data_IF_682422530194
#
_entry.id   IF_682422530194
#
_cell.length_a   1.000
_cell.length_b   1.000
_cell.length_c   1.000
_cell.angle_alpha   90.00
_cell.angle_beta   90.00
_cell.angle_gamma   90.00
#
_symmetry.space_group_name_H-M   'P 1'
#
loop_
_entity.id
_entity.type
_entity.pdbx_description
1 polymer ?
#
# COMPACT_ATOMS: atom_id res chain seq x y z
N UNK A 1 -19.92 2.13 -8.21
CA UNK A 1 -19.02 3.36 -8.49
C UNK A 1 -17.99 3.02 -7.34
N UNK A 2 -16.55 2.94 -8.03
CA UNK A 2 -15.63 2.23 -7.09
C UNK A 2 -15.36 3.41 -5.86
N UNK A 3 -14.79 2.86 -5.20
CA UNK A 3 -14.36 3.57 -3.93
C UNK A 3 -12.62 4.47 -4.14
N UNK A 4 -12.50 5.18 -4.48
CA UNK A 4 -11.26 6.08 -4.43
C UNK A 4 -9.83 5.62 -3.53
N UNK A 5 -9.46 4.81 -4.57
CA UNK A 5 -8.58 4.02 -3.70
C UNK A 5 -7.08 5.21 -3.33
N UNK A 6 -7.47 6.08 -3.21
CA UNK A 6 -6.64 7.15 -2.50
C UNK A 6 -6.38 7.47 -1.12
N UNK A 7 -6.73 6.81 -0.49
CA UNK A 7 -7.08 7.45 1.39
C UNK A 7 -6.48 6.26 2.32
N UNK A 8 -5.85 5.01 1.19
CA UNK A 8 -5.06 4.37 2.21
C UNK A 8 -3.68 5.18 2.38
N UNK A 9 -3.33 4.90 3.26
CA UNK A 9 -1.36 5.43 3.68
C UNK A 9 -0.67 4.73 3.02
N UNK A 10 0.53 4.39 2.16
CA UNK A 10 1.07 3.63 1.24
C UNK A 10 0.84 2.23 1.51
N UNK A 11 0.36 1.92 0.05
CA UNK A 11 0.06 0.36 0.45
C UNK A 11 1.35 -0.59 0.91
N UNK A 12 1.65 -0.94 2.14
CA UNK A 12 2.47 -1.85 2.32
C UNK A 12 2.55 -3.00 1.31
N UNK A 13 3.46 -3.17 0.84
CA UNK A 13 3.63 -4.81 -0.11
C UNK A 13 3.29 -5.82 0.83
N UNK A 14 2.82 -6.58 0.79
CA UNK A 14 1.79 -7.78 1.66
C UNK A 14 2.25 -9.22 1.25
N UNK A 15 2.06 -10.38 1.84
CA UNK A 15 2.90 -11.87 1.77
C UNK A 15 2.20 -12.32 2.27
N UNK A 16 2.45 -14.08 1.66
CA UNK A 16 1.93 -15.60 1.73
C UNK A 16 2.93 -16.41 2.61
N UNK A 17 1.99 -16.86 3.84
CA UNK A 17 2.76 -17.78 4.55
C UNK A 17 1.83 -19.42 4.15
N UNK A 18 2.69 -20.39 3.82
CA UNK A 18 2.41 -21.93 4.21
C UNK A 18 1.49 -22.15 5.79
N UNK A 19 0.58 -22.76 6.32
CA UNK A 19 -0.12 -23.31 7.47
C UNK A 19 0.85 -23.22 8.34
N UNK A 20 1.11 -22.31 9.03
CA UNK A 20 1.33 -22.97 10.74
C UNK A 20 0.56 -21.48 11.45
N UNK A 21 0.05 -21.59 13.18
CA UNK A 21 -0.74 -20.60 12.93
C UNK A 21 -0.20 -20.07 14.14
N UNK A 22 1.22 -20.59 14.66
CA UNK A 22 1.93 -20.23 15.62
C UNK A 22 3.27 -19.42 15.55
N UNK A 23 3.73 -18.89 14.27
CA UNK A 23 4.47 -18.48 13.71
C UNK A 23 4.40 -16.90 13.24
N UNK A 24 3.28 -15.64 13.60
CA UNK A 24 3.41 -14.61 14.21
C UNK A 24 3.13 -14.49 15.55
N UNK A 25 2.92 -15.70 16.26
CA UNK A 25 3.08 -15.40 17.75
C UNK A 25 4.62 -15.49 18.01
N UNK A 26 5.43 -16.40 17.76
CA UNK A 26 6.54 -16.29 17.98
C UNK A 26 7.79 -14.97 16.98
N UNK A 27 6.71 -14.22 15.84
CA UNK A 27 7.75 -13.00 16.16
C UNK A 27 7.06 -11.73 16.83
N UNK A 28 5.81 -11.84 17.21
CA UNK A 28 5.81 -10.83 18.53
C UNK A 28 6.35 -11.37 19.79
N UNK A 29 6.39 -12.34 20.05
CA UNK A 29 7.05 -12.68 21.26
C UNK A 29 8.85 -12.80 21.02
N UNK A 30 9.55 -12.80 19.62
CA UNK A 30 10.82 -12.03 19.42
C UNK A 30 11.12 -11.10 19.74
N UNK A 31 10.31 -10.18 19.14
CA UNK A 31 9.77 -8.36 18.73
C UNK A 31 9.81 -7.92 20.08
N UNK A 32 8.77 -8.91 21.21
CA UNK A 32 8.61 -8.41 22.71
C UNK A 32 9.93 -8.79 23.36
N UNK A 33 10.79 -9.89 23.31
CA UNK A 33 11.79 -10.27 24.16
C UNK A 33 13.37 -9.29 23.69
N UNK A 34 13.38 -9.30 22.36
CA UNK A 34 14.29 -7.67 21.90
C UNK A 34 13.76 -6.60 22.72
N UNK A 35 12.73 -6.15 23.15
CA UNK A 35 12.35 -4.90 23.52
C UNK A 35 12.61 -5.28 25.08
N UNK A 36 12.46 -6.31 25.82
CA UNK A 36 12.75 -6.92 27.19
C UNK A 36 14.22 -7.10 27.49
N UNK A 37 14.81 -6.80 26.14
CA UNK A 37 16.28 -7.07 26.29
C UNK A 37 16.84 -5.65 27.51
N UNK A 38 17.66 -5.31 28.44
CA UNK A 38 18.37 -4.38 29.36
C UNK A 38 19.72 -4.13 28.44
N UNK A 39 19.96 -2.98 27.20
CA UNK A 39 20.95 -3.29 26.80
C UNK A 39 21.05 -1.74 26.16
N UNK A 40 22.14 -0.62 26.67
CA UNK A 40 22.40 0.50 27.01
C UNK A 40 21.76 1.79 26.79
N UNK A 41 21.80 2.29 27.88
CA UNK A 41 20.98 3.61 28.72
C UNK A 41 20.57 4.95 27.28
N UNK A 42 21.07 4.42 25.55
CA UNK A 42 20.88 5.47 24.90
C UNK A 42 20.06 4.75 23.89
N UNK A 43 19.16 3.75 24.00
CA UNK A 43 18.97 2.93 23.09
C UNK A 43 17.07 3.96 22.80
N UNK A 44 16.77 4.73 22.39
CA UNK A 44 15.47 5.12 21.96
C UNK A 44 14.30 4.25 21.66
N UNK A 45 13.42 4.52 21.86
CA UNK A 45 12.53 3.34 21.53
C UNK A 45 11.05 3.80 21.40
N UNK A 46 10.27 3.42 20.65
CA UNK A 46 8.72 4.55 20.25
C UNK A 46 7.94 3.43 19.82
N UNK A 47 6.67 3.20 20.75
CA UNK A 47 5.39 2.21 20.47
C UNK A 47 4.28 3.54 20.24
N UNK A 48 3.80 3.05 19.12
CA UNK A 48 2.55 3.68 18.42
C UNK A 48 1.16 3.07 18.65
N UNK A 49 -0.04 3.49 18.83
CA UNK A 49 -1.41 2.49 18.58
C UNK A 49 -2.17 3.55 18.05
N UNK A 50 -2.87 3.48 17.01
CA UNK A 50 -3.94 4.25 15.95
C UNK A 50 -5.37 3.24 15.99
N UNK A 51 -6.39 3.62 16.32
CA UNK A 51 -7.54 3.04 15.75
C UNK A 51 -7.80 4.12 14.81
N UNK A 52 -8.50 3.75 14.16
CA UNK A 52 -9.89 4.79 13.09
C UNK A 52 -11.03 3.77 12.66
N UNK A 53 -12.13 4.75 12.51
CA UNK A 53 -13.31 3.64 11.82
C UNK A 53 -13.23 4.84 10.71
N UNK A 54 -13.66 4.49 9.87
CA UNK A 54 -14.26 4.85 8.34
C UNK A 54 -15.48 4.42 8.06
N UNK A 55 -16.75 5.13 7.84
CA UNK A 55 -17.66 4.39 7.17
C UNK A 55 -18.63 5.70 6.01
N UNK A 56 -18.98 4.93 5.14
CA UNK A 56 -19.62 5.20 3.88
C UNK A 56 -20.68 6.05 4.10
N UNK A 57 -21.34 7.23 3.64
CA UNK A 57 -22.14 8.49 3.80
C UNK A 57 -23.55 7.68 3.92
N UNK A 58 -23.69 6.55 3.27
CA UNK A 58 -24.96 5.44 3.17
C UNK A 58 -24.95 4.61 4.80
N UNK A 59 -23.71 4.61 5.08
CA UNK A 59 -23.62 3.53 5.70
C UNK A 59 -23.63 2.10 5.29
N UNK A 60 -23.29 2.03 4.50
CA UNK A 60 -23.60 0.86 3.92
C UNK A 60 -21.66 -0.40 3.78
N UNK A 61 -20.75 0.77 4.23
CA UNK A 61 -19.36 0.12 4.34
C UNK A 61 -19.38 0.78 5.42
N UNK A 62 -18.55 -0.34 6.48
CA UNK A 62 -17.49 0.61 7.81
C UNK A 62 -16.23 -0.54 7.69
N UNK A 63 -15.44 0.12 8.31
CA UNK A 63 -14.21 -0.27 8.18
C UNK A 63 -13.47 0.18 9.42
N UNK A 64 -12.82 -0.32 10.22
CA UNK A 64 -12.52 -0.46 10.91
C UNK A 64 -11.05 -0.79 11.50
N UNK A 65 -10.19 0.14 11.83
CA UNK A 65 -8.81 -0.11 11.52
C UNK A 65 -8.14 -0.13 13.36
N UNK A 66 -7.25 -1.07 12.81
CA UNK A 66 -6.09 -1.11 14.60
C UNK A 66 -4.88 -0.99 13.82
N UNK A 67 -3.75 0.20 13.83
CA UNK A 67 -2.35 0.13 13.79
C UNK A 67 -2.05 -0.08 15.08
N UNK A 68 -0.10 -0.73 14.75
CA UNK A 68 0.10 -0.81 15.98
C UNK A 68 2.19 -0.61 15.45
N UNK A 69 2.58 0.41 15.97
CA UNK A 69 3.97 0.73 15.91
C UNK A 69 4.87 0.33 17.08
N UNK A 70 5.93 -0.27 16.74
CA UNK A 70 7.06 -0.61 17.47
C UNK A 70 8.25 -0.03 16.82
N UNK A 71 9.06 0.72 16.96
CA UNK A 71 10.37 1.13 16.34
C UNK A 71 11.36 1.21 17.40
N UNK A 72 12.59 0.73 17.10
CA UNK A 72 13.62 0.70 18.40
C UNK A 72 15.28 0.89 17.49
N UNK A 73 16.00 1.79 18.31
CA UNK A 73 17.27 2.08 18.06
C UNK A 73 18.05 0.34 18.62
N UNK A 74 19.07 -0.10 17.47
CA UNK A 74 20.26 -1.40 18.00
C UNK A 74 21.41 -1.33 18.17
N UNK A 75 21.25 0.37 18.64
CA UNK A 75 22.61 0.77 18.88
C UNK A 75 22.79 2.08 18.08
N UNK A 76 23.67 2.54 17.60
CA UNK A 76 23.88 4.07 17.36
C UNK A 76 23.59 4.52 15.84
N UNK A 77 24.08 3.10 15.09
CA UNK A 77 23.56 3.21 13.49
C UNK A 77 22.74 1.85 13.20
N UNK A 78 21.84 1.43 13.97
CA UNK A 78 20.53 0.14 13.07
C UNK A 78 19.77 0.96 13.86
N UNK A 79 18.68 1.15 12.90
CA UNK A 79 17.32 1.18 13.79
C UNK A 79 16.59 -0.39 13.21
N UNK A 80 15.51 -0.89 14.29
CA UNK A 80 14.12 -1.84 13.62
C UNK A 80 13.11 -1.28 14.19
N UNK A 81 12.19 -1.06 12.83
CA UNK A 81 10.73 -0.76 12.80
C UNK A 81 10.08 -1.72 12.78
N UNK A 82 8.63 -2.21 13.41
CA UNK A 82 7.71 -3.40 13.18
C UNK A 82 6.35 -2.27 13.14
N UNK A 83 5.42 -2.86 12.30
CA UNK A 83 4.00 -2.32 12.30
C UNK A 83 3.27 -3.61 11.91
N UNK A 84 2.03 -3.24 12.35
CA UNK A 84 1.02 -3.94 12.81
C UNK A 84 -0.44 -3.79 11.92
N UNK A 85 -1.37 -4.04 11.18
CA UNK A 85 -2.67 -3.38 10.89
C UNK A 85 -3.34 -4.78 11.22
N UNK A 86 -4.71 -4.65 11.60
CA UNK A 86 -6.05 -5.63 11.63
C UNK A 86 -6.78 -4.79 11.03
N UNK A 87 -7.49 -4.91 9.83
CA UNK A 87 -8.32 -4.27 9.37
C UNK A 87 -10.02 -5.25 9.54
N UNK A 88 -10.90 -4.43 9.34
CA UNK A 88 -12.00 -5.29 9.39
C UNK A 88 -13.36 -4.34 9.13
N UNK A 89 -13.36 -5.05 7.53
CA UNK A 89 -14.38 -4.23 6.47
C UNK A 89 -15.85 -4.99 6.86
N UNK A 90 -17.08 -4.59 6.90
CA UNK A 90 -18.44 -4.65 7.21
C UNK A 90 -19.41 -4.42 6.84
N UNK A 91 -20.34 -4.87 5.89
CA UNK A 91 -21.39 -3.68 5.14
C UNK A 91 -21.54 -4.59 4.25
N UNK A 92 -22.56 -4.21 3.15
CA UNK A 92 -23.08 -4.82 1.53
C UNK A 92 -22.76 -3.53 0.18
N UNK A 93 -22.09 -4.75 -0.36
CA UNK A 93 -21.61 -3.93 -2.04
C UNK A 93 -22.34 -4.43 -2.93
N UNK A 94 -23.16 -3.52 -3.81
CA UNK A 94 -23.58 -3.81 -5.13
C UNK A 94 -23.06 -5.49 -5.70
N UNK A 95 -24.09 -6.31 -6.33
CA UNK A 95 -23.41 -7.64 -6.56
C UNK A 95 -22.97 -7.16 -8.26
N UNK A 96 -23.28 -6.03 -8.80
CA UNK A 96 -22.99 -5.58 -9.95
C UNK A 96 -24.29 -6.21 -10.80
N UNK A 97 -25.52 -6.63 -10.65
CA UNK A 97 -26.67 -7.17 -10.99
C UNK A 97 -27.62 -5.91 -11.12
N UNK A 98 -28.25 -5.49 -12.75
CA UNK A 98 -29.17 -4.44 -12.68
C UNK A 98 -30.12 -4.79 -11.60
N UNK A 99 -30.79 -3.18 -11.11
CA UNK A 99 -32.14 -3.55 -10.69
C UNK A 99 -33.08 -4.06 -11.30
N UNK A 100 -34.28 -5.07 -10.55
CA UNK A 100 -34.98 -5.54 -11.09
C UNK A 100 -36.30 -5.27 -11.71
N UNK A 101 -36.15 -3.73 -11.60
CA UNK A 101 -37.04 -3.02 -12.27
C UNK A 101 -36.73 -1.65 -12.44
N UNK A 102 -37.30 -0.63 -13.02
CA UNK A 102 -36.48 0.77 -13.41
C UNK A 102 -36.85 1.50 -11.16
N UNK A 103 -36.03 2.18 -11.18
CA UNK A 103 -36.02 2.82 -9.94
C UNK A 103 -36.22 1.57 -8.38
N UNK A 104 -35.86 0.33 -8.68
CA UNK A 104 -35.63 -0.55 -7.69
C UNK A 104 -34.00 -0.45 -7.02
N UNK A 105 -33.65 -0.43 -5.77
CA UNK A 105 -32.91 -0.46 -5.31
C UNK A 105 -31.57 -1.82 -6.00
N UNK A 106 -30.76 -1.26 -6.03
CA UNK A 106 -29.23 -2.22 -6.76
C UNK A 106 -29.54 -3.11 -5.89
N UNK A 107 -29.09 -4.82 -6.16
CA UNK A 107 -29.03 -5.82 -5.20
C UNK A 107 -27.57 -6.11 -4.48
N UNK A 108 -27.72 -6.16 -3.34
CA UNK A 108 -26.28 -5.89 -2.39
C UNK A 108 -26.15 -7.32 -2.13
N UNK A 109 -24.83 -7.58 -1.60
CA UNK A 109 -24.42 -8.94 -0.90
C UNK A 109 -23.82 -8.24 0.09
N UNK A 110 -23.67 -8.74 1.24
CA UNK A 110 -23.36 -8.82 2.49
C UNK A 110 -21.77 -9.10 2.45
N UNK A 111 -21.17 -7.93 2.96
CA UNK A 111 -19.60 -8.12 2.64
C UNK A 111 -18.81 -8.27 4.25
N UNK A 112 -18.28 -8.79 4.58
CA UNK A 112 -17.50 -8.96 5.62
C UNK A 112 -16.19 -9.56 5.59
N UNK A 113 -14.85 -9.12 5.48
CA UNK A 113 -13.45 -9.51 5.70
C UNK A 113 -12.42 -9.11 6.30
N UNK A 114 -11.08 -9.72 6.62
CA UNK A 114 -10.45 -9.13 7.76
C UNK A 114 -9.77 -9.23 7.04
N UNK A 115 -8.33 -7.81 7.52
CA UNK A 115 -7.39 -8.08 7.15
C UNK A 115 -6.23 -8.38 8.26
N UNK A 116 -4.99 -9.04 8.02
CA UNK A 116 -4.05 -8.95 9.13
C UNK A 116 -2.95 -8.80 8.40
N UNK A 117 -2.14 -7.62 8.61
CA UNK A 117 -1.07 -7.21 7.77
C UNK A 117 0.26 -6.94 9.07
N UNK A 118 1.35 -7.13 8.91
CA UNK A 118 2.15 -6.74 9.57
C UNK A 118 3.81 -6.06 8.69
N UNK A 119 4.43 -5.85 9.03
CA UNK A 119 5.66 -5.04 8.24
C UNK A 119 7.40 -5.29 9.32
N UNK A 120 8.06 -5.34 8.94
CA UNK A 120 9.70 -5.35 9.22
C UNK A 120 10.37 -4.84 8.68
N UNK A 121 10.78 -3.54 9.05
CA UNK A 121 12.34 -2.49 8.73
C UNK A 121 13.37 -2.49 9.31
N UNK A 122 14.54 -3.08 8.32
CA UNK A 122 15.93 -2.48 9.17
C UNK A 122 16.58 -1.65 8.77
N UNK A 123 16.90 -0.86 8.55
CA UNK A 123 17.83 0.21 8.49
C UNK A 123 19.09 0.53 9.57
N UNK A 124 20.39 0.47 8.47
CA UNK A 124 21.81 0.57 8.97
C UNK A 124 22.29 1.89 8.70
N UNK A 125 23.07 2.55 9.20
CA UNK A 125 23.95 3.83 8.87
C UNK A 125 25.43 3.25 8.79
N UNK A 126 25.78 3.42 7.22
CA UNK A 126 27.27 3.35 6.77
C UNK A 126 27.90 4.67 6.33
N UNK A 127 28.08 5.36 7.23
CA UNK A 127 29.06 6.53 7.06
C UNK A 127 27.78 7.64 6.78
N UNK A 128 27.86 8.18 5.26
CA UNK A 128 27.36 8.56 4.50
C UNK A 128 25.84 8.39 4.15
N UNK A 129 25.98 7.03 3.86
CA UNK A 129 24.60 6.16 2.90
C UNK A 129 24.07 4.73 4.30
N UNK A 130 22.34 5.26 4.24
CA UNK A 130 21.62 4.61 5.22
C UNK A 130 20.90 3.83 4.19
N UNK A 131 21.04 2.32 4.94
CA UNK A 131 20.75 0.80 4.03
C UNK A 131 19.37 0.50 4.65
N UNK A 132 18.39 0.45 4.08
CA UNK A 132 17.28 -0.22 4.80
C UNK A 132 16.80 -1.22 3.68
N UNK A 133 16.04 -2.29 4.33
CA UNK A 133 15.43 -3.44 4.33
C UNK A 133 14.13 -3.98 4.84
N UNK A 134 13.36 -4.27 4.11
CA UNK A 134 12.01 -4.29 4.83
C UNK A 134 11.47 -5.77 3.85
N UNK A 135 10.80 -5.94 4.54
CA UNK A 135 9.84 -7.49 4.66
C UNK A 135 8.41 -7.05 5.05
N UNK A 136 6.91 -7.54 4.59
CA UNK A 136 5.85 -7.22 4.77
C UNK A 136 4.83 -8.62 4.67
N UNK A 137 3.69 -8.13 5.32
CA UNK A 137 2.76 -9.52 5.16
C UNK A 137 1.21 -8.79 5.15
N UNK A 138 0.31 -9.73 4.64
CA UNK A 138 -1.17 -8.88 4.10
C UNK A 138 -1.56 -10.11 4.09
N UNK A 139 -2.47 -10.38 4.74
CA UNK A 139 -3.75 -11.81 4.69
C UNK A 139 -4.91 -11.15 4.74
N UNK A 140 -5.65 -11.93 3.51
CA UNK A 140 -7.27 -11.64 3.86
C UNK A 140 -7.88 -12.96 3.50
N UNK A 141 -9.52 -13.08 3.48
CA UNK A 141 -9.84 -14.41 3.19
C UNK A 141 -9.29 -14.95 1.69
N UNK A 142 -9.45 -14.22 1.10
CA UNK A 142 -9.07 -14.51 -0.13
C UNK A 142 -7.85 -14.15 -0.92
N UNK A 143 -7.00 -12.75 -0.55
CA UNK A 143 -6.16 -12.44 -1.15
C UNK A 143 -4.99 -12.40 -0.01
N UNK A 144 -3.64 -13.23 -0.63
CA UNK A 144 -2.56 -13.29 0.25
C UNK A 144 -1.23 -12.41 -0.72
N UNK A 145 -0.92 -11.75 0.12
CA UNK A 145 0.64 -10.55 -0.70
C UNK A 145 1.70 -10.72 -0.02
N UNK A 146 2.50 -10.84 -0.57
CA UNK A 146 4.35 -11.02 -0.47
C UNK A 146 4.96 -9.87 -0.60
N UNK A 147 5.46 -9.25 0.49
CA UNK A 147 6.55 -7.95 -0.45
C UNK A 147 8.14 -7.80 0.27
N UNK A 148 8.82 -7.68 0.06
CA UNK A 148 9.90 -7.16 0.28
C UNK A 148 10.69 -5.78 -0.58
N UNK A 149 11.44 -4.93 -0.02
CA UNK A 149 12.22 -3.81 -0.38
C UNK A 149 13.69 -3.85 -0.18
N UNK A 150 14.61 -3.07 -0.80
CA UNK A 150 15.83 -2.75 -0.24
C UNK A 150 16.08 -1.12 -1.03
N UNK A 151 16.16 -0.31 0.35
CA UNK A 151 16.32 1.89 -0.03
C UNK A 151 17.76 1.42 0.29
N UNK A 152 18.43 2.81 -0.46
CA UNK A 152 19.50 3.24 -0.14
C UNK A 152 19.41 5.00 -0.49
N UNK A 153 20.34 5.86 0.67
CA UNK A 153 19.82 6.94 1.20
C UNK A 153 20.99 7.53 1.22
N UNK A 154 21.74 8.51 0.36
CA UNK A 154 23.09 8.98 0.53
C UNK A 154 22.98 9.65 0.58
N UNK A 155 23.71 10.73 1.65
CA UNK A 155 24.08 11.92 1.98
C UNK A 155 25.08 12.83 1.07
N UNK A 156 25.44 13.41 0.37
CA UNK A 156 26.62 14.31 -0.35
C UNK A 156 26.49 15.93 0.13
N UNK A 157 27.69 16.36 -0.46
CA UNK A 157 27.38 18.09 -0.41
C UNK A 157 27.02 18.48 0.99
N UNK A 158 27.80 18.03 2.28
CA UNK A 158 27.36 18.03 3.73
C UNK A 158 25.99 18.09 4.20
N UNK A 159 25.66 16.94 3.38
CA UNK A 159 23.88 16.45 3.92
C UNK A 159 23.29 17.58 2.90
N UNK A 160 23.58 18.39 2.33
CA UNK A 160 22.72 19.33 1.26
C UNK A 160 22.25 18.32 0.33
N UNK A 161 22.42 17.56 -0.46
CA UNK A 161 22.15 16.70 -1.38
C UNK A 161 21.69 15.21 -1.08
N UNK A 162 20.78 14.41 -1.14
CA UNK A 162 20.52 13.15 -1.03
C UNK A 162 19.94 12.22 -1.96
N UNK A 163 20.49 11.35 -2.38
CA UNK A 163 20.42 10.93 -3.59
C UNK A 163 19.62 9.01 -2.62
N UNK A 164 18.09 8.96 -3.51
CA UNK A 164 17.37 7.95 -2.89
C UNK A 164 17.90 6.75 -3.87
N UNK A 165 18.09 5.80 -3.62
CA UNK A 165 17.96 4.40 -4.75
C UNK A 165 16.75 2.99 -4.31
N UNK A 166 15.64 2.93 -4.74
CA UNK A 166 15.18 2.03 -4.14
C UNK A 166 14.63 0.62 -5.28
N UNK A 167 14.40 -0.06 -4.30
CA UNK A 167 13.62 -1.70 -5.23
C UNK A 167 12.44 -2.20 -4.52
N UNK A 168 11.82 -2.68 -4.62
CA UNK A 168 10.57 -3.12 -3.94
C UNK A 168 9.84 -4.48 -5.33
N UNK A 169 9.15 -5.37 -4.25
CA UNK A 169 9.27 -6.45 -5.37
C UNK A 169 7.75 -6.64 -4.50
N UNK A 170 6.50 -7.21 -4.61
CA UNK A 170 5.26 -7.86 -4.31
C UNK A 170 5.05 -9.28 -5.20
N UNK A 171 4.37 -9.86 -4.40
CA UNK A 171 3.86 -11.38 -5.16
C UNK A 171 2.36 -11.25 -4.62
N UNK A 172 1.20 -11.82 -4.64
CA UNK A 172 0.02 -11.62 -4.60
C UNK A 172 -0.45 -12.92 -4.59
N UNK A 173 -1.17 -13.75 -4.17
CA UNK A 173 -2.00 -15.13 -4.77
C UNK A 173 -3.49 -14.43 -4.21
N UNK A 174 -3.92 -14.63 -5.68
CA UNK A 174 -5.60 -14.19 -5.47
C UNK A 174 -6.62 -15.73 -5.16
N UNK A 175 -7.31 -15.77 -4.71
CA UNK A 175 -8.49 -16.96 -4.31
C UNK A 175 -9.46 -16.71 -4.27
N UNK A 176 -9.96 -15.40 -4.44
CA UNK A 176 -11.31 -14.74 -4.94
C UNK A 176 -12.50 -15.77 -5.48
N UNK A 177 -13.78 -15.36 -5.02
CA UNK A 177 -14.79 -16.65 -4.86
C UNK A 177 -15.24 -16.75 -6.64
N UNK A 178 -15.24 -15.54 -7.23
CA UNK A 178 -15.68 -15.82 -8.55
C UNK A 178 -14.66 -15.61 -9.40
N UNK A 179 -13.28 -16.00 -9.45
CA UNK A 179 -12.46 -16.65 -10.05
C UNK A 179 -12.43 -18.08 -10.45
N UNK A 180 -12.04 -19.00 -11.44
CA UNK A 180 -12.29 -20.17 -12.11
C UNK A 180 -11.16 -21.10 -11.60
N UNK A 181 -10.59 -20.49 -11.01
CA UNK A 181 -9.16 -20.90 -10.26
C UNK A 181 -8.39 -19.88 -9.65
N UNK A 182 -7.43 -19.92 -8.95
CA UNK A 182 -6.49 -19.22 -8.19
C UNK A 182 -5.44 -18.15 -9.13
N UNK A 183 -5.04 -17.02 -8.61
CA UNK A 183 -4.27 -16.09 -9.64
C UNK A 183 -3.44 -16.14 -9.02
N UNK A 184 -2.53 -15.28 -9.56
CA UNK A 184 -1.00 -14.93 -8.99
C UNK A 184 -0.96 -13.43 -10.07
N UNK A 185 -0.27 -12.83 -8.72
CA UNK A 185 0.06 -11.08 -9.53
C UNK A 185 1.75 -10.35 -9.13
N UNK A 186 2.28 -10.44 -9.91
CA UNK A 186 3.73 -9.87 -8.80
C UNK A 186 4.08 -8.78 -9.65
N UNK A 187 4.49 -7.85 -8.97
CA UNK A 187 4.61 -6.09 -9.04
C UNK A 187 6.29 -5.73 -8.76
N UNK A 188 7.13 -5.22 -9.18
CA UNK A 188 8.46 -4.71 -9.22
C UNK A 188 8.54 -3.05 -9.31
N UNK A 189 8.98 -2.34 -8.71
CA UNK A 189 9.21 -1.43 -8.54
C UNK A 189 10.26 -0.89 -8.13
N UNK A 190 10.93 0.03 -9.36
CA UNK A 190 12.26 1.00 -8.93
C UNK A 190 11.68 2.21 -8.78
N UNK A 191 12.92 2.92 -7.78
CA UNK A 191 12.72 4.57 -7.59
C UNK A 191 13.90 5.12 -7.76
N UNK A 192 14.39 6.09 -8.34
CA UNK A 192 15.28 7.04 -8.00
C UNK A 192 14.79 8.41 -7.75
N UNK A 193 15.62 9.08 -6.85
CA UNK A 193 14.98 10.07 -6.17
C UNK A 193 16.10 11.47 -5.82
N UNK A 194 16.32 12.43 -6.04
CA UNK A 194 17.27 13.75 -5.29
C UNK A 194 16.28 14.51 -4.31
N UNK A 195 16.65 14.49 -3.33
CA UNK A 195 16.40 15.81 -2.60
C UNK A 195 17.63 16.68 -2.25
N UNK A 196 17.47 18.31 -2.69
CA UNK A 196 18.54 19.14 -2.62
C UNK A 196 17.74 20.44 -1.60
N UNK A 197 18.29 20.88 -0.79
CA UNK A 197 18.79 21.66 0.03
C UNK A 197 19.27 23.07 -0.65
N UNK A 198 18.14 23.94 -1.35
CA UNK A 198 18.65 25.33 -1.92
C UNK A 198 18.46 26.18 -1.12
N UNK A 199 18.75 26.24 0.26
CA UNK A 199 18.90 27.32 1.32
C UNK A 199 18.67 26.87 2.53
N UNK A 200 18.45 26.98 3.64
CA UNK A 200 18.56 26.76 5.17
C UNK A 200 16.98 26.66 5.62
N UNK A 201 16.07 27.08 4.50
CA UNK A 201 14.97 27.41 4.32
C UNK A 201 13.86 26.29 3.38
N UNK A 202 14.65 25.72 2.56
CA UNK A 202 13.82 25.57 1.27
C UNK A 202 14.37 24.13 0.74
N UNK A 203 13.92 23.43 0.79
CA UNK A 203 14.35 21.90 -0.06
C UNK A 203 13.21 21.51 -1.19
N UNK A 204 13.91 20.83 -2.21
CA UNK A 204 13.61 20.19 -3.25
C UNK A 204 13.50 19.09 -3.63
N UNK A 205 12.43 18.17 -3.63
CA UNK A 205 13.00 16.76 -3.81
C UNK A 205 12.37 16.57 -5.38
N UNK A 206 12.63 15.45 -5.69
CA UNK A 206 12.41 15.13 -7.56
C UNK A 206 12.72 13.42 -7.52
N UNK A 207 11.10 12.62 -7.85
CA UNK A 207 11.37 11.15 -7.67
C UNK A 207 10.51 10.74 -8.70
N UNK A 208 11.70 9.59 -9.13
CA UNK A 208 11.02 8.93 -10.11
C UNK A 208 10.77 7.61 -10.30
N UNK A 209 10.07 6.60 -10.54
CA UNK A 209 9.43 5.60 -9.74
C UNK A 209 8.90 4.90 -11.38
N UNK A 210 9.28 3.79 -11.69
CA UNK A 210 9.46 2.69 -12.71
C UNK A 210 8.59 1.94 -11.78
N UNK A 211 7.64 1.21 -12.45
CA UNK A 211 7.08 -0.04 -11.72
C UNK A 211 6.27 -0.95 -13.37
N UNK A 212 6.53 -2.49 -12.67
CA UNK A 212 5.72 -3.22 -13.58
C UNK A 212 5.49 -4.39 -13.20
N UNK A 213 4.07 -4.42 -13.46
CA UNK A 213 3.79 -5.65 -12.93
C UNK A 213 2.82 -6.47 -13.87
N UNK A 214 3.13 -8.17 -13.04
CA UNK A 214 2.52 -8.79 -14.03
C UNK A 214 1.98 -10.15 -13.91
N UNK A 215 0.42 -10.77 -14.51
CA UNK A 215 -0.44 -11.99 -13.62
C UNK A 215 -1.62 -11.54 -13.93
N UNK A 216 -2.67 -11.38 -12.82
CA UNK A 216 -3.72 -11.38 -13.01
C UNK A 216 -4.05 -9.76 -12.15
N UNK A 217 -3.90 -8.95 -13.64
CA UNK A 217 -4.38 -7.47 -13.01
C UNK A 217 -5.61 -6.72 -13.34
N UNK A 218 -6.16 -8.07 -13.53
CA UNK A 218 -8.03 -7.48 -13.18
C UNK A 218 -8.22 -7.20 -11.80
N UNK A 219 -9.85 -6.87 -11.52
CA UNK A 219 -9.93 -6.52 -10.09
C UNK A 219 -11.17 -7.92 -10.02
N UNK A 220 -10.46 -8.88 -9.10
CA UNK A 220 -10.70 -9.91 -8.86
C UNK A 220 -12.54 -10.21 -8.19
N UNK A 221 -12.90 -8.67 -7.86
CA UNK A 221 -14.53 -8.69 -7.34
C UNK A 221 -15.15 -8.12 -8.58
N UNK A 222 -14.52 -7.71 -9.39
CA UNK A 222 -15.39 -7.13 -10.41
C UNK A 222 -16.32 -7.79 -11.42
N UNK A 223 -17.29 -8.08 -11.38
CA UNK A 223 -18.51 -8.69 -12.46
C UNK A 223 -18.85 -7.93 -13.55
N UNK A 224 -18.84 -8.30 -14.80
CA UNK A 224 -19.06 -7.69 -15.82
C UNK A 224 -20.21 -8.37 -16.08
N UNK A 225 -21.52 -7.91 -16.34
CA UNK A 225 -22.85 -8.60 -17.13
C UNK A 225 -22.46 -8.45 -18.58
N UNK A 226 -23.08 -9.13 -19.40
CA UNK A 226 -23.18 -8.57 -21.10
C UNK A 226 -24.25 -9.94 -21.02
N UNK A 227 -25.37 -9.15 -21.95
CA UNK A 227 -26.76 -9.54 -22.89
C UNK A 227 -25.63 -10.83 -23.78
N UNK A 228 -26.60 -11.98 -23.69
CA UNK A 228 -25.59 -12.73 -24.84
C UNK A 228 -26.99 -13.56 -25.26
N UNK A 229 -26.78 -13.07 -26.79
CA UNK A 229 -28.25 -14.05 -27.75
C UNK A 229 -27.37 -15.34 -27.98
N UNK A 230 -28.32 -16.53 -27.11
CA UNK A 230 -28.03 -18.25 -27.19
C UNK A 230 -28.89 -18.59 -28.46
N UNK A 231 -30.13 -17.79 -28.81
CA UNK A 231 -30.98 -18.45 -29.96
C UNK A 231 -31.34 -16.62 -30.36
N UNK A 232 -31.65 -17.01 -31.81
CA UNK A 232 -32.50 -16.00 -32.58
C UNK A 232 -34.13 -15.08 -31.61
N UNK A 233 -33.48 -14.15 -30.92
CA UNK A 233 -34.60 -13.51 -30.10
C UNK A 233 -34.29 -14.17 -28.53
N UNK A 234 -33.66 -14.37 -28.44
CA UNK A 234 -33.02 -15.17 -26.89
C UNK A 234 -32.01 -14.40 -26.35
N UNK A 235 -31.96 -13.54 -25.81
CA UNK A 235 -31.22 -13.12 -25.03
C UNK A 235 -30.87 -13.24 -23.23
N UNK A 236 -29.62 -14.11 -22.91
CA UNK A 236 -29.46 -14.32 -21.16
C UNK A 236 -28.72 -13.42 -21.08
N UNK A 237 -28.64 -12.67 -20.14
CA UNK A 237 -27.65 -12.23 -19.14
C UNK A 237 -26.27 -13.11 -18.50
N UNK A 238 -25.51 -13.42 -18.84
CA UNK A 238 -24.20 -13.63 -18.72
C UNK A 238 -23.45 -12.75 -17.61
N UNK A 239 -22.89 -13.76 -17.00
CA UNK A 239 -21.50 -12.82 -15.70
C UNK A 239 -20.18 -13.18 -16.48
N UNK A 240 -18.98 -12.29 -16.27
CA UNK A 240 -17.81 -12.80 -16.63
C UNK A 240 -17.09 -11.91 -15.55
N UNK A 241 -16.04 -12.75 -15.46
CA UNK A 241 -14.83 -11.75 -14.65
C UNK A 241 -14.14 -10.88 -15.28
N UNK A 242 -13.71 -9.77 -14.87
CA UNK A 242 -12.91 -8.45 -15.38
C UNK A 242 -11.95 -9.25 -16.28
N UNK A 243 -11.48 -8.84 -17.80
CA UNK A 243 -10.39 -9.14 -18.27
C UNK A 243 -9.17 -8.12 -19.04
N UNK A 244 -8.77 -7.96 -17.92
CA UNK A 244 -7.48 -6.74 -18.73
C UNK A 244 -6.06 -8.01 -18.89
N UNK A 245 -5.00 -6.94 -19.79
CA UNK A 245 -4.03 -7.70 -20.16
C UNK A 245 -2.99 -7.95 -19.04
N UNK A 246 -2.46 -9.16 -18.67
CA UNK A 246 -1.85 -9.57 -17.68
C UNK A 246 -0.31 -8.95 -17.59
N UNK A 247 -0.09 -7.79 -17.83
CA UNK A 247 1.24 -6.97 -17.69
C UNK A 247 0.71 -5.60 -17.90
N UNK A 248 1.54 -4.82 -16.96
CA UNK A 248 1.26 -3.20 -16.67
C UNK A 248 1.96 -2.65 -16.45
N UNK A 249 2.67 -1.67 -17.06
CA UNK A 249 4.03 -0.92 -16.93
C UNK A 249 3.48 0.43 -16.70
N UNK A 250 3.93 1.01 -15.87
CA UNK A 250 3.97 2.51 -14.81
C UNK A 250 5.01 3.25 -14.69
N UNK A 251 4.97 4.60 -14.83
CA UNK A 251 5.64 5.46 -14.35
C UNK A 251 5.29 6.67 -13.73
N UNK A 252 5.57 7.41 -12.70
CA UNK A 252 5.10 7.81 -11.47
C UNK A 252 6.83 9.16 -11.38
N UNK A 253 6.16 10.36 -11.64
CA UNK A 253 7.42 11.10 -11.41
C UNK A 253 6.50 12.40 -10.33
N UNK A 254 7.36 12.42 -8.92
CA UNK A 254 7.12 13.25 -7.89
C UNK A 254 7.75 14.75 -8.05
N UNK A 255 7.28 15.49 -7.50
CA UNK A 255 8.17 16.87 -7.16
C UNK A 255 7.39 17.53 -5.69
N UNK A 256 8.24 17.58 -4.84
CA UNK A 256 7.92 18.38 -3.95
C UNK A 256 8.97 19.25 -2.84
N UNK A 257 7.95 20.47 -2.83
CA UNK A 257 8.83 21.58 -2.70
C UNK A 257 8.39 22.27 -0.96
N UNK A 258 9.64 21.75 0.06
CA UNK A 258 8.94 22.23 1.14
C UNK A 258 9.80 24.18 1.76
N UNK A 259 9.00 24.54 2.19
CA UNK A 259 9.43 26.06 2.54
C UNK A 259 9.23 26.23 3.78
N UNK A 260 9.97 26.63 4.84
CA UNK A 260 10.36 26.76 5.72
C UNK A 260 9.67 28.66 5.91
N UNK A 261 8.84 29.15 6.96
CA UNK A 261 8.21 30.63 6.82
C UNK A 261 8.43 31.04 8.21
N UNK A 262 9.84 31.24 9.18
CA UNK A 262 10.20 31.82 10.57
C UNK A 262 9.22 33.30 11.26
N UNK A 263 9.21 33.66 9.98
CA UNK A 263 8.20 35.22 10.64
C UNK A 263 6.77 35.14 10.46
N UNK A 264 6.26 33.91 10.18
CA UNK A 264 4.72 33.39 10.59
C UNK A 264 4.68 32.46 11.46
N UNK A 265 6.21 31.81 11.53
CA UNK A 265 5.94 30.15 12.59
C UNK A 265 4.93 29.22 11.56
N UNK A 266 5.53 29.05 10.41
CA UNK A 266 4.52 28.31 9.57
C UNK A 266 5.73 27.60 8.65
N UNK A 267 5.29 26.54 7.95
CA UNK A 267 5.70 26.34 6.45
C UNK A 267 4.53 26.17 5.38
N UNK A 268 5.38 26.37 4.44
CA UNK A 268 4.48 26.02 3.25
C UNK A 268 4.96 24.28 2.41
N UNK A 269 4.56 23.11 2.06
CA UNK A 269 4.46 21.69 1.32
C UNK A 269 3.21 22.04 0.66
N UNK A 270 4.21 22.31 -0.99
CA UNK A 270 3.86 21.97 -2.17
C UNK A 270 4.61 20.86 -2.54
N UNK A 271 3.48 20.15 -3.43
CA UNK A 271 3.68 18.77 -4.10
C UNK A 271 2.96 19.05 -5.49
N UNK A 272 3.75 18.29 -6.69
CA UNK A 272 3.08 17.48 -7.65
C UNK A 272 3.31 16.22 -8.42
N UNK A 273 2.44 15.72 -8.21
CA UNK A 273 2.78 14.21 -8.65
C UNK A 273 2.07 13.94 -10.09
N UNK A 274 2.99 13.26 -11.13
CA UNK A 274 2.47 12.68 -12.87
C UNK A 274 2.71 11.23 -12.12
N UNK A 275 1.49 10.90 -12.91
CA UNK A 275 1.22 9.45 -13.44
C UNK A 275 0.78 9.03 -14.67
N UNK A 276 1.69 7.94 -15.19
CA UNK A 276 1.24 7.27 -16.25
C UNK A 276 1.64 5.74 -16.30
N UNK A 277 0.79 5.16 -16.80
CA UNK A 277 0.60 3.87 -17.19
C UNK A 277 0.43 3.39 -19.16
N UNK A 278 0.60 2.19 -19.52
CA UNK A 278 -0.04 1.61 -20.57
C UNK A 278 -1.01 0.85 -20.71
N UNK A 279 -1.90 1.51 -19.72
CA UNK A 279 -3.34 0.91 -19.86
C UNK A 279 -3.70 2.32 -19.93
N UNK A 280 -3.21 3.24 -20.60
CA UNK A 280 -3.47 4.79 -20.86
C UNK A 280 -4.03 5.52 -19.68
N UNK A 281 -3.50 5.55 -18.70
CA UNK A 281 -4.22 6.27 -17.75
C UNK A 281 -3.11 7.32 -17.36
N UNK A 282 -3.82 8.35 -17.36
CA UNK A 282 -3.03 9.68 -16.81
C UNK A 282 -3.08 10.41 -15.73
N UNK A 283 -2.82 11.02 -15.18
CA UNK A 283 -3.23 11.14 -13.71
C UNK A 283 -2.53 12.87 -12.64
N UNK A 284 -2.49 13.56 -12.77
CA UNK A 284 -1.81 15.19 -12.16
C UNK A 284 -2.49 15.46 -10.71
N UNK A 285 -1.75 15.15 -10.06
CA UNK A 285 -2.48 14.74 -8.20
C UNK A 285 -1.23 16.69 -7.86
N UNK A 286 -2.00 17.53 -7.55
CA UNK A 286 -1.44 18.91 -6.84
C UNK A 286 -1.73 18.73 -5.03
N UNK A 287 -1.03 19.04 -4.20
CA UNK A 287 -1.14 19.17 -2.81
C UNK A 287 -0.36 20.76 -2.31
N UNK A 288 -1.15 21.39 -1.61
CA UNK A 288 -0.96 22.20 -0.66
C UNK A 288 -1.16 22.03 0.54
N UNK A 289 -0.04 22.47 1.72
CA UNK A 289 -0.32 22.45 3.23
C UNK A 289 0.37 23.27 3.66
#
# INVERSE_FOLDING_TARGET
MALPKNFLPARFPGFAWSHSPNRWRAALAAALLLWLCPRDTRAQGQLGYKFQTWQEESGRIRVDSHYALAERDLGVATKLKVTGLVDTISGASPTGQPASKPGAPLPVASLTDRRKAWSLDLSHVLSVTTVALGYANSRESDYISDGWWVNSRTEFNEKNTTLLVGYARVDDDITARFLPAPQTKTGDDVVVGVTQLLNPRTSLSVNVTRGVSRGYLSDPYKIIQKSTELLPGLSLPLTFPENRPNRREKWIVFSGLNLALPEMNGALDGSYRFYRDDYGTRSHTFELA
#
